data_IF_146893986248
#
_entry.id   IF_146893986248
#
_cell.length_a   1.000
_cell.length_b   1.000
_cell.length_c   1.000
_cell.angle_alpha   90.00
_cell.angle_beta   90.00
_cell.angle_gamma   90.00
#
_symmetry.space_group_name_H-M   'P 1'
#
loop_
_entity.id
_entity.type
_entity.pdbx_description
1 polymer ?
#
# COMPACT_ATOMS: atom_id res chain seq x y z
N UNK A 1 25.44 54.66 23.76
CA UNK A 1 26.12 53.93 23.43
C UNK A 1 26.34 52.20 23.90
N UNK A 2 24.88 51.54 23.99
CA UNK A 2 25.03 50.49 24.72
C UNK A 2 24.72 49.56 23.97
N UNK A 3 26.37 48.83 24.22
CA UNK A 3 26.37 47.60 23.35
C UNK A 3 25.60 46.15 24.19
N UNK A 4 24.56 45.73 23.96
CA UNK A 4 24.05 44.56 24.34
C UNK A 4 24.91 43.16 23.66
N UNK A 5 25.36 42.75 24.30
CA UNK A 5 26.49 41.25 24.23
C UNK A 5 25.14 40.09 24.45
N UNK A 6 24.87 39.28 22.89
CA UNK A 6 23.49 38.25 23.02
C UNK A 6 25.06 37.07 23.24
N UNK A 7 24.75 36.44 24.40
CA UNK A 7 25.14 35.28 24.58
C UNK A 7 24.07 34.04 24.30
N UNK A 8 24.50 33.32 23.31
CA UNK A 8 23.67 32.00 22.58
C UNK A 8 24.08 31.03 23.46
N UNK A 9 23.66 30.69 24.26
CA UNK A 9 23.73 29.68 25.07
C UNK A 9 23.55 28.17 24.25
N UNK A 10 24.53 27.54 24.13
CA UNK A 10 24.38 26.17 23.48
C UNK A 10 23.91 25.04 24.31
N UNK A 11 22.90 24.68 24.58
CA UNK A 11 21.52 23.15 24.88
C UNK A 11 22.41 22.13 24.11
N UNK A 12 23.40 21.89 24.51
CA UNK A 12 23.96 20.59 24.58
C UNK A 12 22.60 19.47 25.03
N UNK A 13 22.00 18.91 23.63
CA UNK A 13 21.69 17.77 24.22
C UNK A 13 22.21 16.64 24.27
N UNK A 14 22.39 15.83 24.97
CA UNK A 14 23.35 14.69 25.89
C UNK A 14 21.95 13.62 25.85
N UNK A 15 22.06 12.41 25.14
CA UNK A 15 20.83 11.52 24.54
C UNK A 15 21.09 10.92 26.11
N UNK A 16 20.06 10.80 26.68
CA UNK A 16 19.35 9.95 27.58
C UNK A 16 19.82 8.47 27.30
N UNK A 17 20.45 8.18 27.91
CA UNK A 17 21.06 6.15 27.70
C UNK A 17 19.75 6.22 28.19
N UNK A 18 18.61 5.64 27.99
CA UNK A 18 17.72 4.79 29.09
C UNK A 18 18.55 3.37 29.49
N UNK A 19 19.00 3.37 29.94
CA UNK A 19 19.05 1.77 31.00
C UNK A 19 17.72 1.29 30.84
N UNK A 20 17.21 0.61 29.72
CA UNK A 20 16.38 -0.79 30.25
C UNK A 20 17.34 -1.74 30.22
N UNK A 21 16.58 -2.64 31.33
CA UNK A 21 16.64 -3.98 31.84
C UNK A 21 16.89 -4.82 30.22
N UNK A 22 18.02 -5.17 30.46
CA UNK A 22 19.08 -6.22 29.70
C UNK A 22 17.63 -7.45 29.04
N UNK A 23 16.97 -7.03 28.41
CA UNK A 23 15.69 -7.97 27.84
C UNK A 23 17.02 -8.34 26.56
N UNK A 24 17.58 -9.47 26.20
CA UNK A 24 18.55 -9.95 24.91
C UNK A 24 16.93 -10.10 24.27
N UNK A 25 17.65 -8.69 22.89
CA UNK A 25 17.13 -8.39 21.77
C UNK A 25 16.75 -10.25 21.30
N UNK A 26 16.02 -10.32 20.97
CA UNK A 26 15.62 -11.69 20.72
C UNK A 26 15.90 -12.00 18.75
N UNK A 27 17.46 -12.56 18.77
CA UNK A 27 18.09 -12.39 17.44
C UNK A 27 16.87 -12.91 16.48
N UNK A 28 16.68 -11.89 15.53
CA UNK A 28 16.10 -12.89 14.51
C UNK A 28 16.03 -13.96 13.67
N UNK A 29 15.34 -14.63 13.85
CA UNK A 29 15.20 -16.27 12.55
C UNK A 29 15.62 -15.62 11.32
N UNK A 30 16.90 -15.90 10.83
CA UNK A 30 16.86 -15.46 9.36
C UNK A 30 16.13 -16.54 8.22
N UNK A 31 15.88 -17.15 8.78
CA UNK A 31 14.97 -18.52 8.33
C UNK A 31 13.51 -17.89 8.01
N UNK A 32 13.21 -17.16 8.19
CA UNK A 32 11.37 -16.72 8.51
C UNK A 32 11.41 -16.17 7.11
N UNK A 33 10.22 -16.49 6.62
CA UNK A 33 10.12 -15.39 5.46
C UNK A 33 9.44 -14.30 5.48
N UNK A 34 9.23 -14.07 6.99
CA UNK A 34 8.80 -12.50 7.46
C UNK A 34 9.03 -12.18 8.85
N UNK A 35 9.24 -11.07 9.39
CA UNK A 35 9.65 -10.38 10.85
C UNK A 35 8.92 -11.24 11.41
N UNK A 36 7.88 -12.00 11.44
CA UNK A 36 7.05 -12.47 12.60
C UNK A 36 6.26 -13.86 12.02
N UNK A 37 6.82 -15.01 12.80
CA UNK A 37 5.87 -16.07 12.10
C UNK A 37 4.53 -16.46 11.62
N UNK A 38 4.77 -17.26 10.70
CA UNK A 38 3.19 -17.17 10.12
C UNK A 38 2.57 -18.03 10.71
N UNK A 39 0.99 -17.75 10.94
CA UNK A 39 0.19 -18.64 11.23
C UNK A 39 -0.94 -19.36 10.73
N UNK A 40 -1.06 -20.48 10.27
CA UNK A 40 -1.86 -21.26 9.34
C UNK A 40 -2.41 -22.29 10.06
N UNK A 41 -3.42 -21.98 10.92
CA UNK A 41 -4.33 -22.83 11.50
C UNK A 41 -5.08 -23.91 10.30
N UNK A 42 -5.03 -24.85 10.95
CA UNK A 42 -5.82 -25.86 9.99
C UNK A 42 -7.32 -25.84 9.84
N UNK A 43 -7.87 -25.86 8.74
CA UNK A 43 -9.16 -25.81 8.36
C UNK A 43 -10.47 -26.23 9.39
N UNK A 44 -11.16 -25.53 9.94
CA UNK A 44 -12.41 -25.63 10.87
C UNK A 44 -11.63 -25.22 12.56
N UNK A 45 -10.77 -25.24 12.47
CA UNK A 45 -10.00 -24.81 13.62
C UNK A 45 -10.05 -23.45 14.67
N UNK A 46 -10.48 -22.41 13.68
CA UNK A 46 -10.29 -21.18 13.64
C UNK A 46 -10.96 -20.03 13.30
N UNK A 47 -12.31 -19.85 13.92
CA UNK A 47 -13.26 -19.00 12.71
C UNK A 47 -12.89 -18.40 12.04
N UNK A 48 -11.87 -17.39 12.02
CA UNK A 48 -11.51 -15.74 11.98
C UNK A 48 -10.33 -16.49 10.11
N UNK A 49 -9.34 -17.31 10.67
CA UNK A 49 -8.54 -18.11 9.68
C UNK A 49 -9.58 -19.03 8.49
N UNK A 50 -10.54 -19.29 9.00
CA UNK A 50 -11.81 -20.00 7.97
C UNK A 50 -13.31 -18.99 7.52
N UNK A 51 -13.29 -18.18 7.46
CA UNK A 51 -13.42 -16.84 7.31
C UNK A 51 -12.91 -16.39 5.84
N UNK A 52 -11.46 -16.02 6.38
CA UNK A 52 -10.65 -15.49 5.35
C UNK A 52 -10.62 -16.30 4.29
N UNK A 53 -10.39 -17.84 4.41
CA UNK A 53 -10.18 -19.01 3.67
C UNK A 53 -11.59 -18.51 2.78
N UNK A 54 -12.64 -18.48 3.15
CA UNK A 54 -14.03 -18.61 2.08
C UNK A 54 -14.13 -17.32 1.45
N UNK A 55 -13.54 -16.49 2.08
CA UNK A 55 -13.22 -15.04 0.50
C UNK A 55 -12.24 -15.69 -0.49
N UNK A 56 -10.80 -16.22 -0.06
CA UNK A 56 -9.72 -17.04 -1.35
C UNK A 56 -10.93 -17.67 -2.07
N UNK A 57 -10.15 -17.43 -3.70
CA UNK A 57 -10.79 -17.95 -4.68
C UNK A 57 -9.96 -19.90 -4.49
N UNK A 58 -9.28 -19.97 -4.18
CA UNK A 58 -9.03 -21.32 -3.69
C UNK A 58 -9.03 -22.12 -2.57
N UNK A 59 -9.45 -20.96 -1.69
CA UNK A 59 -9.01 -21.62 -0.18
C UNK A 59 -8.47 -21.20 0.59
N UNK A 60 -7.48 -21.03 0.04
CA UNK A 60 -6.47 -21.04 1.05
C UNK A 60 -5.82 -19.71 1.74
N UNK A 61 -5.15 -19.62 2.72
CA UNK A 61 -4.65 -18.62 3.18
C UNK A 61 -2.80 -18.18 2.24
N UNK A 62 -3.26 -16.58 2.21
CA UNK A 62 -1.55 -16.10 1.81
C UNK A 62 -0.62 -15.85 3.07
N UNK A 63 0.62 -15.66 2.35
CA UNK A 63 1.46 -15.23 3.46
C UNK A 63 0.98 -13.86 4.45
N UNK A 64 0.27 -12.75 3.79
CA UNK A 64 -0.35 -11.69 4.22
C UNK A 64 -1.33 -12.26 5.44
N UNK A 65 -1.82 -13.35 5.12
CA UNK A 65 -2.94 -13.70 6.26
C UNK A 65 -2.09 -14.72 6.97
N UNK A 66 -0.90 -14.88 7.07
CA UNK A 66 -0.67 -15.61 8.07
C UNK A 66 0.27 -14.56 9.05
N UNK A 67 1.16 -13.82 8.19
CA UNK A 67 1.44 -12.79 9.27
C UNK A 67 0.26 -12.03 10.25
N UNK A 68 -0.87 -11.69 9.56
CA UNK A 68 -2.33 -10.95 10.34
C UNK A 68 -2.60 -12.14 11.46
N UNK A 69 -2.81 -13.19 11.41
CA UNK A 69 -3.31 -14.58 12.29
C UNK A 69 -2.63 -14.07 14.00
N UNK A 70 -0.75 -13.88 13.35
CA UNK A 70 -1.07 -13.28 14.40
C UNK A 70 -1.43 -12.09 15.53
N UNK A 71 -2.33 -11.72 15.03
CA UNK A 71 -3.66 -10.37 16.00
C UNK A 71 -5.02 -10.78 15.02
N UNK A 72 -5.53 -12.01 15.59
CA UNK A 72 -7.00 -12.37 15.07
C UNK A 72 -7.75 -11.01 14.74
N UNK A 73 -7.72 -10.13 15.71
CA UNK A 73 -9.02 -8.93 15.34
C UNK A 73 -8.56 -8.43 14.45
N UNK A 74 -7.18 -8.02 14.43
CA UNK A 74 -6.64 -6.83 13.08
C UNK A 74 -7.09 -7.36 11.32
N UNK A 75 -6.73 -9.40 11.65
CA UNK A 75 -6.81 -9.84 10.63
C UNK A 75 -8.34 -9.77 9.91
N UNK A 76 -9.44 -9.87 11.27
CA UNK A 76 -10.96 -10.17 10.72
C UNK A 76 -11.43 -8.36 10.71
N UNK A 77 -10.68 -7.86 11.30
CA UNK A 77 -10.92 -6.18 10.51
C UNK A 77 -10.67 -6.10 8.88
N UNK A 78 -9.32 -6.14 8.82
CA UNK A 78 -8.64 -6.27 7.28
C UNK A 78 -8.98 -7.06 6.63
N UNK A 79 -9.42 -8.31 6.48
CA UNK A 79 -10.34 -8.92 5.67
C UNK A 79 -12.22 -8.81 5.32
N UNK A 80 -12.59 -7.93 6.55
CA UNK A 80 -13.77 -7.06 6.25
C UNK A 80 -13.66 -6.00 5.26
N UNK A 81 -12.67 -5.30 5.61
CA UNK A 81 -12.81 -3.74 4.98
C UNK A 81 -12.32 -4.26 3.74
N UNK A 82 -11.41 -4.95 3.59
CA UNK A 82 -10.28 -5.59 2.14
C UNK A 82 -11.56 -6.27 1.00
N UNK A 83 -12.65 -6.63 1.81
CA UNK A 83 -13.70 -7.67 1.02
C UNK A 83 -14.80 -6.51 0.80
N UNK A 84 -15.34 -5.30 1.56
CA UNK A 84 -15.67 -4.11 0.55
C UNK A 84 -15.07 -3.71 -0.31
N UNK A 85 -13.80 -3.32 -0.10
CA UNK A 85 -13.06 -2.38 -1.05
C UNK A 85 -12.86 -3.74 -2.93
N UNK A 86 -12.69 -4.49 -2.72
CA UNK A 86 -12.12 -5.68 -3.30
C UNK A 86 -13.60 -6.23 -4.46
N UNK A 87 -14.65 -7.08 -3.26
CA UNK A 87 -15.04 -7.64 -4.09
C UNK A 87 -16.55 -6.83 -4.07
N UNK A 88 -17.18 -5.34 -3.21
CA UNK A 88 -18.22 -5.03 -3.30
C UNK A 88 -18.19 -3.53 -3.83
N UNK A 89 -16.95 -3.41 -4.57
CA UNK A 89 -17.48 -1.47 -4.89
C UNK A 89 -17.44 -1.33 -6.17
N UNK A 90 -17.72 0.28 -6.13
CA UNK A 90 -18.44 0.53 -8.08
C UNK A 90 -17.48 1.02 -8.62
N UNK A 91 -16.42 0.99 -7.95
CA UNK A 91 -15.19 1.31 -9.24
C UNK A 91 -15.27 0.83 -10.55
N UNK A 92 -14.70 1.16 -11.49
CA UNK A 92 -13.93 0.89 -13.15
C UNK A 92 -13.11 -0.31 -12.46
N UNK A 93 -13.04 -1.59 -12.65
CA UNK A 93 -12.28 -2.40 -12.57
C UNK A 93 -10.37 -2.58 -12.47
N UNK A 94 -10.17 -1.61 -13.63
CA UNK A 94 -9.20 -1.23 -14.47
C UNK A 94 -8.34 -0.07 -13.40
N UNK A 95 -9.71 0.84 -13.19
CA UNK A 95 -9.20 1.84 -12.35
C UNK A 95 -8.73 1.84 -10.89
N UNK A 96 -9.73 0.85 -10.20
CA UNK A 96 -9.51 0.08 -9.09
C UNK A 96 -7.67 -0.70 -8.97
N UNK A 97 -7.40 -1.45 -9.52
CA UNK A 97 -6.31 -2.39 -10.03
C UNK A 97 -5.47 -1.26 -10.07
N UNK A 98 -5.67 0.09 -11.15
CA UNK A 98 -4.10 1.31 -11.17
C UNK A 98 -3.96 1.68 -10.24
N UNK A 99 -5.08 2.16 -8.59
CA UNK A 99 -4.83 2.87 -7.98
C UNK A 99 -3.87 1.59 -6.87
N UNK A 100 -4.44 0.28 -6.72
CA UNK A 100 -3.80 -0.77 -5.72
C UNK A 100 -1.92 -0.67 -6.69
N UNK A 101 -1.83 -0.81 -7.72
CA UNK A 101 -0.74 -1.25 -8.39
C UNK A 101 0.52 -0.09 -8.43
N UNK A 102 -0.35 1.28 -8.27
CA UNK A 102 0.53 2.59 -8.30
C UNK A 102 0.79 2.71 -7.28
N UNK A 103 0.20 2.66 -5.53
CA UNK A 103 0.36 2.81 -4.63
C UNK A 103 1.72 1.82 -4.12
N UNK A 104 1.41 0.32 -4.97
CA UNK A 104 2.56 -0.91 -4.79
C UNK A 104 3.92 -0.20 -5.35
N UNK A 105 3.85 0.42 -6.90
CA UNK A 105 5.31 0.70 -7.19
C UNK A 105 5.92 1.82 -6.14
N UNK A 106 5.03 3.03 -5.82
CA UNK A 106 5.45 4.66 -5.21
C UNK A 106 6.14 3.98 -4.01
N UNK A 107 5.28 2.66 -3.07
CA UNK A 107 6.21 2.21 -2.08
C UNK A 107 6.95 1.22 -1.88
N UNK A 108 7.32 0.82 -3.31
CA UNK A 108 8.43 -0.39 -3.21
C UNK A 108 7.89 -1.85 -3.00
N UNK A 109 6.57 -1.50 -2.48
CA UNK A 109 5.82 -2.64 -2.31
C UNK A 109 6.09 -4.23 -3.03
N UNK A 110 6.56 -4.90 -3.87
CA UNK A 110 6.80 -6.08 -4.56
C UNK A 110 6.33 -6.76 -4.15
N UNK A 111 5.64 -7.39 -3.46
CA UNK A 111 4.81 -8.60 -2.56
C UNK A 111 3.17 -7.99 -2.74
N UNK A 112 2.94 -6.87 -2.77
CA UNK A 112 1.68 -5.89 -2.88
C UNK A 112 1.76 -6.20 -4.71
N UNK A 113 2.51 -5.59 -5.53
CA UNK A 113 2.55 -5.70 -6.85
C UNK A 113 2.51 -7.02 -7.28
N UNK A 114 2.99 -8.68 -6.72
CA UNK A 114 3.21 -9.48 -7.17
C UNK A 114 1.31 -10.26 -7.16
N UNK A 115 0.80 -9.89 -6.20
CA UNK A 115 -0.51 -10.42 -5.94
C UNK A 115 -1.51 -9.88 -6.96
N UNK A 116 -1.68 -8.48 -7.15
CA UNK A 116 -2.23 -7.38 -7.63
C UNK A 116 -1.56 -7.57 -9.80
N UNK A 117 -0.80 -7.68 -10.50
CA UNK A 117 -0.34 -7.87 -11.67
C UNK A 117 -1.57 -8.12 -12.25
N UNK A 118 -1.37 -9.90 -12.10
CA UNK A 118 -2.42 -10.37 -12.52
C UNK A 118 -3.78 -10.10 -12.13
N UNK A 119 -4.56 -9.42 -11.55
CA UNK A 119 -5.87 -8.86 -11.57
C UNK A 119 -6.04 -7.96 -12.29
N UNK A 120 -4.88 -7.00 -12.23
CA UNK A 120 -5.22 -5.81 -12.98
C UNK A 120 -5.08 -5.99 -14.84
N UNK A 121 -4.29 -7.26 -15.15
CA UNK A 121 -4.94 -7.91 -16.26
C UNK A 121 -5.85 -8.17 -16.62
N UNK A 122 -6.15 -9.15 -15.71
CA UNK A 122 -7.85 -9.99 -16.09
C UNK A 122 -8.87 -8.70 -16.13
N UNK A 123 -8.34 -7.43 -15.22
CA UNK A 123 -8.99 -6.23 -15.47
C UNK A 123 -9.34 -5.21 -16.54
N UNK A 124 -8.53 -5.69 -17.29
CA UNK A 124 -8.31 -5.12 -18.31
C UNK A 124 -7.10 -3.93 -18.84
N UNK A 125 -6.17 -4.03 -17.86
CA UNK A 125 -4.96 -3.12 -18.20
C UNK A 125 -3.93 -4.01 -19.08
N UNK A 126 -3.74 -3.13 -19.75
CA UNK A 126 -2.53 -3.50 -20.87
C UNK A 126 -1.07 -3.38 -20.18
N UNK A 127 -0.55 -4.04 -21.15
CA UNK A 127 1.13 -3.86 -20.68
C UNK A 127 1.89 -2.96 -21.00
N UNK A 128 1.27 -2.38 -21.78
CA UNK A 128 1.50 -0.56 -21.92
C UNK A 128 1.43 0.32 -20.11
N UNK A 129 -0.02 -0.10 -20.53
CA UNK A 129 -0.62 0.59 -19.41
C UNK A 129 0.24 -0.13 -17.73
N UNK A 130 0.33 -0.94 -17.77
CA UNK A 130 1.01 -1.27 -16.43
C UNK A 130 2.66 -0.87 -16.14
N UNK A 131 3.61 -1.01 -17.46
CA UNK A 131 4.45 -0.09 -18.03
C UNK A 131 4.85 1.27 -16.99
N UNK A 132 3.50 1.70 -17.94
CA UNK A 132 3.32 3.40 -17.23
C UNK A 132 3.09 3.64 -15.77
N UNK A 133 2.13 2.62 -15.36
CA UNK A 133 1.83 2.53 -13.80
C UNK A 133 3.13 2.64 -12.63
N UNK A 134 3.64 1.34 -13.44
CA UNK A 134 5.08 1.08 -12.55
C UNK A 134 6.67 2.24 -12.91
N UNK A 135 6.55 2.74 -13.67
CA UNK A 135 7.85 3.55 -14.42
C UNK A 135 8.01 4.88 -14.30
N UNK A 136 6.54 5.51 -14.70
CA UNK A 136 6.11 6.61 -14.53
C UNK A 136 6.45 7.65 -13.37
N UNK A 137 8.10 8.38 -12.98
CA UNK A 137 7.96 9.33 -11.92
C UNK A 137 6.78 9.84 -10.89
N UNK A 138 6.48 9.87 -9.58
CA UNK A 138 5.61 10.19 -9.37
C UNK A 138 5.09 11.53 -9.58
N UNK A 139 4.39 12.51 -9.43
CA UNK A 139 3.98 13.64 -9.69
C UNK A 139 4.14 13.41 -11.49
N UNK A 140 3.93 12.51 -12.19
CA UNK A 140 4.47 12.60 -13.58
C UNK A 140 3.98 14.32 -14.66
N UNK A 141 3.02 14.29 -14.49
CA UNK A 141 2.61 15.68 -15.31
C UNK A 141 3.04 16.73 -14.89
N UNK A 142 3.36 17.21 -13.84
CA UNK A 142 4.34 18.46 -13.43
C UNK A 142 5.59 18.17 -13.76
N UNK A 143 6.05 16.80 -14.14
CA UNK A 143 7.30 17.07 -14.69
C UNK A 143 6.97 16.94 -16.14
N UNK A 144 6.22 17.08 -16.63
CA UNK A 144 5.67 17.21 -18.09
C UNK A 144 5.84 15.82 -19.24
N UNK A 145 5.52 14.86 -18.39
CA UNK A 145 4.87 12.95 -19.05
C UNK A 145 3.93 13.34 -18.76
N UNK A 146 3.18 13.15 -20.55
CA UNK A 146 1.83 13.27 -20.46
C UNK A 146 1.57 11.74 -21.02
N UNK A 147 0.82 10.76 -20.14
CA UNK A 147 0.47 8.89 -20.53
C UNK A 147 -0.98 9.02 -21.07
N UNK A 148 -1.61 10.34 -21.22
CA UNK A 148 -3.34 10.47 -21.86
C UNK A 148 -3.21 9.19 -22.90
N UNK A 149 -2.04 9.20 -23.84
CA UNK A 149 -2.63 8.42 -25.11
C UNK A 149 -2.31 6.98 -24.67
N UNK A 150 -1.33 6.16 -23.91
CA UNK A 150 -1.59 5.20 -23.30
C UNK A 150 -2.37 4.33 -22.12
N UNK A 151 -2.88 5.94 -21.50
CA UNK A 151 -3.82 5.23 -20.14
C UNK A 151 -4.84 5.51 -20.31
N UNK A 152 -5.57 6.94 -21.14
CA UNK A 152 -6.69 7.11 -21.27
C UNK A 152 -6.60 7.96 -20.55
N UNK A 153 -7.73 9.39 -20.35
CA UNK A 153 -8.31 10.31 -19.46
C UNK A 153 -8.33 10.06 -18.14
N UNK A 154 -9.25 9.17 -17.84
CA UNK A 154 -9.85 9.04 -16.50
C UNK A 154 -8.35 7.72 -15.59
N UNK A 155 -7.64 7.12 -16.19
CA UNK A 155 -6.91 6.37 -15.45
C UNK A 155 -5.56 7.87 -15.43
N UNK A 156 -5.52 8.51 -15.98
CA UNK A 156 -4.38 9.66 -15.92
C UNK A 156 -5.38 10.18 -14.40
N UNK A 157 -5.88 10.64 -14.44
CA UNK A 157 -6.66 11.49 -13.30
C UNK A 157 -6.32 10.58 -12.08
N UNK A 158 -6.77 9.32 -12.08
CA UNK A 158 -6.72 8.38 -11.31
C UNK A 158 -5.34 7.99 -10.47
N UNK A 159 -4.23 7.84 -12.02
CA UNK A 159 -2.73 7.84 -10.94
C UNK A 159 -2.24 8.81 -10.64
N UNK A 160 -2.60 10.09 -10.88
CA UNK A 160 -1.86 11.78 -10.46
C UNK A 160 -2.91 11.79 -8.82
N UNK A 161 -4.26 11.46 -8.45
CA UNK A 161 -4.81 11.19 -7.32
C UNK A 161 -4.26 10.11 -6.46
N UNK A 162 -4.15 9.17 -6.54
CA UNK A 162 -2.83 8.02 -6.26
C UNK A 162 -1.15 8.35 -6.02
N UNK A 163 -0.76 8.60 -6.84
CA UNK A 163 0.41 9.59 -6.59
C UNK A 163 0.33 11.03 -5.01
N UNK A 164 -0.76 12.27 -5.22
CA UNK A 164 -0.83 12.71 -4.17
C UNK A 164 -1.07 12.45 -3.01
N UNK A 165 -2.03 11.43 -2.99
CA UNK A 165 -2.52 10.73 -1.23
C UNK A 165 -1.73 10.07 -1.20
N UNK A 166 -0.69 9.29 -1.83
CA UNK A 166 0.18 8.21 -1.61
C UNK A 166 2.00 9.35 -0.90
N UNK A 167 1.93 9.86 -1.54
CA UNK A 167 3.28 10.84 -1.12
C UNK A 167 3.07 11.86 -0.02
N UNK A 168 1.90 12.65 -0.45
CA UNK A 168 2.10 13.65 0.33
C UNK A 168 0.60 14.14 1.41
N UNK A 169 -0.04 13.02 1.50
CA UNK A 169 -1.70 12.89 1.90
C UNK A 169 -2.24 13.88 1.37
N UNK A 170 -2.64 15.19 1.34
CA UNK A 170 -3.48 15.91 1.00
C UNK A 170 -2.95 15.84 -0.71
N UNK A 171 -4.48 15.92 -0.83
CA UNK A 171 -4.47 16.20 -2.28
C UNK A 171 -5.05 17.74 -3.12
N UNK A 172 -4.51 18.35 -3.56
CA UNK A 172 -5.11 19.48 -4.28
C UNK A 172 -6.55 19.42 -4.73
N UNK A 173 -7.32 20.35 -4.58
CA UNK A 173 -8.47 20.41 -5.28
C UNK A 173 -8.65 20.25 -7.01
N UNK A 174 -7.39 20.94 -7.45
CA UNK A 174 -7.69 20.66 -8.94
C UNK A 174 -7.11 19.54 -9.49
N UNK A 175 -6.85 18.23 -8.15
CA UNK A 175 -6.19 16.93 -8.53
C UNK A 175 -7.41 16.00 -8.66
N UNK A 176 -8.19 16.40 -7.09
CA UNK A 176 -9.18 15.93 -6.50
C UNK A 176 -11.08 16.46 -7.86
N UNK A 177 -10.97 17.65 -8.46
CA UNK A 177 -12.09 17.37 -9.24
C UNK A 177 -11.57 16.75 -10.60
N UNK A 178 -10.11 16.60 -11.32
CA UNK A 178 -9.73 16.08 -11.78
C UNK A 178 -10.55 14.30 -11.97
N UNK A 179 -10.26 13.91 -10.70
CA UNK A 179 -11.28 12.51 -10.45
C UNK A 179 -12.25 12.04 -10.62
N UNK A 180 -13.05 13.98 -10.27
CA UNK A 180 -14.37 14.05 -10.03
C UNK A 180 -14.86 13.84 -11.44
N UNK A 181 -14.46 14.38 -12.16
CA UNK A 181 -14.94 13.93 -13.81
C UNK A 181 -15.62 13.02 -14.30
N UNK A 182 -14.91 11.86 -13.69
CA UNK A 182 -14.99 10.83 -14.25
C UNK A 182 -16.03 9.60 -13.00
N UNK A 183 -15.85 9.86 -11.60
CA UNK A 183 -16.48 9.19 -10.42
C UNK A 183 -18.05 9.99 -9.98
N UNK A 184 -18.59 9.13 -9.68
CA UNK A 184 -19.39 9.67 -8.60
C UNK A 184 -19.37 10.37 -7.25
N UNK A 185 -19.93 10.43 -6.25
CA UNK A 185 -19.16 10.75 -4.90
C UNK A 185 -19.32 9.44 -3.76
N UNK A 186 -20.34 8.48 -4.52
CA UNK A 186 -19.70 7.41 -3.81
C UNK A 186 -18.79 6.42 -3.99
N UNK A 187 -18.33 6.54 -5.48
CA UNK A 187 -17.38 6.16 -5.99
C UNK A 187 -15.68 7.00 -6.12
N UNK A 188 -16.04 8.07 -5.60
CA UNK A 188 -14.86 9.12 -4.83
C UNK A 188 -14.22 8.79 -3.52
N UNK A 189 -15.64 8.31 -2.88
CA UNK A 189 -15.30 7.77 -0.70
C UNK A 189 -14.63 6.54 -1.62
N UNK A 190 -14.77 5.49 -2.55
CA UNK A 190 -14.63 4.23 -2.22
C UNK A 190 -12.65 4.33 -3.01
N UNK A 191 -12.04 5.14 -4.11
CA UNK A 191 -11.88 5.39 -4.76
C UNK A 191 -10.09 5.74 -3.52
N UNK A 192 -10.86 6.85 -2.40
CA UNK A 192 -10.12 7.15 -1.23
C UNK A 192 -9.53 6.15 -0.33
N UNK A 193 -10.88 5.36 -0.25
CA UNK A 193 -11.06 4.48 0.60
C UNK A 193 -9.96 3.08 -0.10
N UNK A 194 -9.65 2.64 -1.01
CA UNK A 194 -8.88 2.38 -1.99
C UNK A 194 -7.31 2.67 -1.63
N UNK A 195 -7.55 3.54 -2.13
CA UNK A 195 -6.06 3.96 -1.60
C UNK A 195 -5.57 3.94 -0.73
N UNK A 196 -6.25 4.80 0.57
CA UNK A 196 -5.85 4.67 1.29
C UNK A 196 -5.73 3.39 2.49
N UNK A 197 -6.30 2.46 2.14
CA UNK A 197 -6.44 1.05 2.55
C UNK A 197 -5.44 0.27 1.70
N UNK A 198 -4.95 0.62 0.32
CA UNK A 198 -3.82 0.02 -0.17
C UNK A 198 -2.49 0.72 0.41
N UNK A 199 -2.11 2.21 0.69
CA UNK A 199 -1.49 2.47 1.66
C UNK A 199 -0.74 1.51 2.98
N UNK A 200 -2.31 1.56 3.63
CA UNK A 200 -1.64 0.75 5.37
C UNK A 200 -1.45 -0.65 4.76
N UNK A 201 -1.68 -1.33 3.16
CA UNK A 201 -1.26 -2.86 3.03
C UNK A 201 0.58 -2.52 2.87
N UNK A 202 0.56 -1.87 2.07
CA UNK A 202 2.04 -1.54 1.46
C UNK A 202 2.79 -1.17 2.66
N UNK A 203 2.74 -0.59 3.34
CA UNK A 203 3.25 -0.33 4.60
C UNK A 203 3.86 -1.19 5.52
N UNK A 204 2.54 -2.42 5.59
CA UNK A 204 2.15 -3.72 6.02
C UNK A 204 2.95 -4.47 5.86
N UNK A 205 2.80 -4.95 4.69
CA UNK A 205 3.77 -6.21 3.85
C UNK A 205 5.34 -5.51 3.64
N UNK A 206 5.75 -4.36 3.57
CA UNK A 206 6.80 -4.03 3.77
C UNK A 206 7.85 -4.14 5.02
N UNK A 207 7.13 -3.09 6.14
CA UNK A 207 7.44 -3.39 7.51
C UNK A 207 8.15 -4.61 8.11
N UNK A 208 6.78 -5.57 7.58
CA UNK A 208 7.28 -7.44 8.00
C UNK A 208 7.44 -8.38 7.27
N UNK A 209 7.92 -7.38 6.56
CA UNK A 209 9.51 -8.58 5.11
C UNK A 209 8.50 -9.38 4.72
N UNK A 210 7.12 -9.52 4.74
CA UNK A 210 5.63 -10.55 3.51
C UNK A 210 6.56 -11.34 2.63
N UNK A 211 6.59 -12.38 2.87
CA UNK A 211 7.24 -13.22 1.54
C UNK A 211 8.64 -13.46 1.56
N UNK A 212 9.35 -12.62 2.47
CA UNK A 212 10.84 -11.64 2.06
C UNK A 212 10.78 -10.56 0.79
N UNK A 213 9.68 -10.10 0.57
CA UNK A 213 9.98 -9.13 -0.39
C UNK A 213 10.13 -7.03 0.00
N UNK A 214 10.45 -7.52 0.83
CA UNK A 214 10.48 -6.10 1.41
C UNK A 214 11.81 -5.15 0.67
N UNK A 215 13.14 -6.04 0.43
CA UNK A 215 14.26 -5.53 -0.32
C UNK A 215 14.33 -5.78 -2.21
N UNK A 216 13.45 -6.70 -2.33
CA UNK A 216 13.04 -6.90 -3.58
C UNK A 216 12.51 -5.64 -4.48
N UNK A 217 13.04 -5.40 -5.46
CA UNK A 217 11.96 -4.77 -6.40
C UNK A 217 11.25 -4.76 -7.13
N UNK A 218 9.89 -4.41 -7.04
CA UNK A 218 9.04 -4.21 -7.81
C UNK A 218 9.24 -4.41 -9.29
N UNK A 219 8.94 -5.53 -9.89
CA UNK A 219 9.28 -6.25 -11.21
C UNK A 219 8.71 -5.30 -12.48
N UNK A 220 9.21 -5.29 -13.49
CA UNK A 220 9.09 -4.70 -14.51
C UNK A 220 8.27 -5.50 -15.27
N UNK A 221 6.97 -5.34 -16.02
CA UNK A 221 5.86 -5.59 -16.27
C UNK A 221 6.22 -6.46 -17.70
N UNK A 222 5.85 -7.87 -18.55
CA UNK A 222 6.37 -7.78 -19.75
C UNK A 222 5.13 -8.87 -20.33
#
# INVERSE_FOLDING_TARGET
MFLLSLTIALLSFLPSTVLGNGTELKKRDDNLPARVPYVFPPPGTDPIADAIRARRTNGTLLDLDGVLLNAPLIAEGEDAFFGFIRDNNTLPPAMRELFILRIAALNNASYEWLQHESVGRMAGLTTDQLLAIRLAPPFFASQGVNLTATLGPDLVAAMTFADWITKNVHVPDDVFDGLRAFLNDSQLVEATATTAGYNFISRFVVALNVDAKMDVAVPVPS
#
